data_IF_939269061783
#
_entry.id   IF_939269061783
#
_cell.length_a   1.000
_cell.length_b   1.000
_cell.length_c   1.000
_cell.angle_alpha   90.00
_cell.angle_beta   90.00
_cell.angle_gamma   90.00
#
_symmetry.space_group_name_H-M   'P 1'
#
loop_
_entity.id
_entity.type
_entity.pdbx_description
1 polymer ?
#
# COMPACT_ATOMS: atom_id res chain seq x y z
N UNK A 1 -22.95 -9.52 3.38
CA UNK A 1 -23.64 -8.66 4.31
C UNK A 1 -23.25 -9.40 5.90
N UNK A 2 -22.30 -10.32 5.83
CA UNK A 2 -22.68 -11.17 7.31
C UNK A 2 -21.28 -10.98 7.82
N UNK A 3 -19.93 -10.57 6.85
CA UNK A 3 -18.69 -10.25 7.11
C UNK A 3 -18.22 -9.41 8.85
N UNK A 4 -19.11 -8.24 8.01
CA UNK A 4 -18.19 -7.17 9.17
C UNK A 4 -19.54 -7.25 10.72
N UNK A 5 -20.16 -8.32 11.06
CA UNK A 5 -20.58 -8.15 12.34
C UNK A 5 -20.15 -9.71 12.62
N UNK A 6 -19.05 -10.22 11.92
CA UNK A 6 -18.74 -11.99 12.69
C UNK A 6 -17.51 -11.73 13.48
N UNK A 7 -17.75 -11.95 15.02
CA UNK A 7 -16.32 -12.06 15.08
C UNK A 7 -15.05 -12.82 15.16
N UNK A 8 -15.32 -13.62 14.45
CA UNK A 8 -14.29 -14.82 13.69
C UNK A 8 -13.84 -14.57 12.68
N UNK A 9 -14.42 -13.10 11.52
CA UNK A 9 -13.71 -12.73 10.49
C UNK A 9 -12.95 -11.51 10.64
N UNK A 10 -13.62 -10.62 11.96
CA UNK A 10 -12.66 -9.96 12.47
C UNK A 10 -11.50 -10.61 12.95
N UNK A 11 -11.27 -11.74 14.14
CA UNK A 11 -10.24 -12.09 14.97
C UNK A 11 -9.51 -12.74 13.33
N UNK A 12 -9.91 -13.14 12.92
CA UNK A 12 -9.00 -13.55 11.47
C UNK A 12 -8.28 -12.80 10.41
N UNK A 13 -8.99 -11.65 10.33
CA UNK A 13 -8.43 -10.42 9.75
C UNK A 13 -6.77 -9.61 10.30
N UNK A 14 -7.19 -9.72 12.02
CA UNK A 14 -6.36 -8.93 13.05
C UNK A 14 -5.17 -9.58 12.76
N UNK A 15 -5.65 -11.50 12.87
CA UNK A 15 -4.09 -12.01 12.97
C UNK A 15 -3.41 -11.87 11.76
N UNK A 16 -4.24 -11.95 10.58
CA UNK A 16 -4.03 -12.26 9.15
C UNK A 16 -2.84 -10.84 9.07
N UNK A 17 -3.37 -9.76 9.10
CA UNK A 17 -2.85 -8.25 9.05
C UNK A 17 -1.19 -7.82 9.24
N UNK A 18 -0.61 -8.35 10.37
CA UNK A 18 0.63 -8.33 10.74
C UNK A 18 1.55 -9.43 9.51
N UNK A 19 1.13 -10.27 9.21
CA UNK A 19 1.80 -10.97 8.29
C UNK A 19 1.83 -10.67 7.21
N UNK A 20 0.67 -10.17 6.49
CA UNK A 20 0.03 -9.22 5.30
C UNK A 20 1.06 -8.36 5.01
N UNK A 21 1.47 -7.24 6.68
CA UNK A 21 2.39 -6.14 6.72
C UNK A 21 4.15 -6.81 6.11
N UNK A 22 4.62 -7.79 6.96
CA UNK A 22 5.52 -8.44 7.00
C UNK A 22 5.70 -8.80 5.27
N UNK A 23 5.25 -9.37 4.57
CA UNK A 23 5.32 -9.76 3.26
C UNK A 23 5.48 -8.72 2.76
N UNK A 24 4.54 -7.64 2.88
CA UNK A 24 4.30 -6.47 1.93
C UNK A 24 6.26 -5.39 2.35
N UNK A 25 6.30 -5.76 3.36
CA UNK A 25 7.91 -4.88 3.34
C UNK A 25 9.03 -5.99 2.71
N UNK A 26 8.67 -7.38 3.11
CA UNK A 26 9.69 -8.41 2.17
C UNK A 26 9.68 -8.09 0.46
N UNK A 27 8.82 -7.64 0.14
CA UNK A 27 8.46 -7.96 -1.44
C UNK A 27 8.72 -6.45 -1.59
N UNK A 28 8.71 -5.09 -0.69
CA UNK A 28 9.59 -4.08 -1.28
C UNK A 28 10.56 -4.14 -1.56
N UNK A 29 11.15 -4.83 -0.69
CA UNK A 29 12.69 -4.92 -0.33
C UNK A 29 13.79 -5.66 -1.28
N UNK A 30 12.68 -6.60 -1.78
CA UNK A 30 13.25 -7.72 -2.66
C UNK A 30 13.52 -7.36 -3.55
N UNK A 31 12.34 -6.48 -3.99
CA UNK A 31 12.23 -6.06 -5.80
C UNK A 31 13.58 -5.32 -6.40
N UNK A 32 14.82 -5.34 -6.04
CA UNK A 32 15.91 -5.14 -6.44
C UNK A 32 16.52 -6.38 -6.96
N UNK A 33 16.52 -7.20 -6.78
CA UNK A 33 17.36 -8.92 -6.96
C UNK A 33 16.10 -10.05 -7.26
N UNK A 34 14.67 -9.58 -7.62
CA UNK A 34 13.72 -10.95 -6.92
C UNK A 34 12.67 -10.22 -7.46
N UNK A 35 11.83 -11.28 -8.31
CA UNK A 35 10.39 -10.57 -8.06
C UNK A 35 9.55 -9.98 -6.99
N UNK A 36 9.39 -8.55 -6.98
CA UNK A 36 8.55 -7.80 -5.97
C UNK A 36 8.38 -6.05 -6.73
N UNK A 37 9.24 -5.31 -5.34
CA UNK A 37 9.24 -3.93 -5.86
C UNK A 37 7.79 -3.08 -5.49
N UNK A 38 7.90 -2.11 -5.72
CA UNK A 38 6.68 -1.36 -5.14
C UNK A 38 5.30 -1.37 -5.62
N UNK A 39 5.18 -2.23 -6.32
CA UNK A 39 4.02 -2.47 -6.84
C UNK A 39 3.63 -3.49 -6.21
N UNK A 40 4.30 -4.35 -6.32
CA UNK A 40 4.02 -6.10 -5.64
C UNK A 40 3.24 -5.66 -4.48
N UNK A 41 4.45 -5.09 -3.57
CA UNK A 41 4.23 -4.56 -2.04
C UNK A 41 2.78 -3.74 -1.65
N UNK A 42 2.41 -2.77 -2.53
CA UNK A 42 1.69 -1.80 -2.63
C UNK A 42 0.00 -2.82 -2.38
N UNK A 43 0.41 -3.66 -3.94
CA UNK A 43 -0.99 -4.96 -3.45
C UNK A 43 -1.13 -5.30 -2.38
N UNK A 44 -0.25 -5.83 -1.92
CA UNK A 44 -0.24 -6.42 -0.81
C UNK A 44 -0.71 -5.77 0.55
N UNK A 45 -0.37 -4.55 0.37
CA UNK A 45 -0.67 -3.53 1.32
C UNK A 45 -2.31 -3.04 1.45
N UNK A 46 -2.55 -2.72 -0.10
CA UNK A 46 -4.34 -2.23 -0.40
C UNK A 46 -4.88 -3.65 -0.04
N UNK A 47 -4.18 -5.16 -0.43
CA UNK A 47 -5.21 -6.48 -0.01
C UNK A 47 -5.43 -6.13 1.65
N UNK A 48 -4.85 -5.65 2.17
CA UNK A 48 -4.57 -5.94 3.85
C UNK A 48 -5.67 -4.93 4.24
N UNK A 49 -5.40 -3.73 3.34
CA UNK A 49 -6.29 -2.43 3.81
C UNK A 49 -7.79 -2.91 3.15
N UNK A 50 -8.18 -3.50 1.99
CA UNK A 50 -9.51 -4.26 1.74
C UNK A 50 -10.02 -4.78 3.36
N UNK A 51 -9.16 -5.83 3.03
CA UNK A 51 -9.88 -7.40 4.39
C UNK A 51 -10.12 -6.34 5.40
N UNK A 52 -9.15 -5.36 5.82
CA UNK A 52 -9.53 -4.86 7.64
C UNK A 52 -10.90 -3.55 7.02
N UNK A 53 -11.13 -3.15 6.10
CA UNK A 53 -11.92 -2.59 5.68
C UNK A 53 -13.63 -3.05 5.73
N UNK A 54 -13.69 -4.22 4.54
CA UNK A 54 -14.61 -5.08 4.74
C UNK A 54 -14.91 -5.51 6.09
N UNK A 55 -14.00 -6.37 7.04
CA UNK A 55 -14.16 -6.67 8.22
C UNK A 55 -14.71 -5.52 9.17
N UNK A 56 -14.98 -4.33 8.66
CA UNK A 56 -15.52 -3.60 9.51
C UNK A 56 -14.33 -2.48 10.58
N UNK A 57 -12.66 -3.07 10.39
CA UNK A 57 -11.68 -3.03 11.15
C UNK A 57 -10.84 -1.61 11.25
N UNK A 58 -11.66 -0.65 9.81
CA UNK A 58 -10.70 0.47 9.71
C UNK A 58 -11.60 1.26 8.10
N UNK A 59 -11.55 2.59 8.12
CA UNK A 59 -12.29 3.10 7.09
C UNK A 59 -10.64 3.70 6.45
N UNK A 60 -11.27 3.59 5.17
CA UNK A 60 -9.80 4.23 4.18
C UNK A 60 -10.35 5.54 4.10
N UNK A 61 -9.14 6.60 4.07
CA UNK A 61 -9.25 7.76 4.13
C UNK A 61 -7.91 7.89 2.96
N UNK A 62 -8.31 9.57 2.72
CA UNK A 62 -6.68 9.97 1.80
C UNK A 62 -6.78 9.28 0.48
N UNK A 63 -7.42 9.01 -0.05
CA UNK A 63 -7.12 8.02 -1.60
C UNK A 63 -6.22 8.89 -2.53
N UNK A 64 -6.68 10.12 -2.70
CA UNK A 64 -6.05 11.31 -3.56
C UNK A 64 -5.24 12.00 -3.15
N UNK A 65 -4.67 12.02 -1.42
CA UNK A 65 -3.35 12.36 -1.06
C UNK A 65 -2.35 11.26 -1.16
N UNK A 66 -2.48 9.87 -1.18
CA UNK A 66 -2.12 8.84 -1.74
C UNK A 66 -1.24 8.82 -2.88
N UNK A 67 -2.61 8.53 -3.99
CA UNK A 67 -1.96 9.12 -4.96
C UNK A 67 -1.39 10.05 -5.69
N UNK A 68 -1.50 11.11 -5.16
CA UNK A 68 -0.85 12.55 -5.82
C UNK A 68 0.64 12.89 -4.82
N UNK A 69 0.63 12.21 -3.89
CA UNK A 69 2.20 12.48 -3.11
C UNK A 69 2.65 11.28 -3.66
N UNK A 70 2.37 10.14 -3.74
CA UNK A 70 2.87 8.70 -4.95
C UNK A 70 3.85 9.20 -5.65
N UNK A 71 2.22 10.19 -6.31
CA UNK A 71 3.25 10.37 -8.21
C UNK A 71 3.84 11.30 -7.69
N UNK A 72 3.95 12.06 -7.12
CA UNK A 72 4.90 13.89 -6.89
C UNK A 72 6.25 13.24 -6.95
N UNK A 73 6.37 12.12 -5.76
CA UNK A 73 7.24 11.48 -5.59
C UNK A 73 7.94 10.51 -6.47
N UNK A 74 7.42 9.61 -7.12
CA UNK A 74 8.20 9.19 -8.39
C UNK A 74 8.20 9.96 -9.10
N UNK A 75 7.95 11.02 -9.81
CA UNK A 75 8.19 12.20 -10.77
C UNK A 75 9.36 12.98 -9.98
N UNK A 76 9.52 13.14 -8.87
CA UNK A 76 10.54 14.00 -8.79
C UNK A 76 11.79 12.96 -8.31
N UNK A 77 11.87 11.50 -7.97
CA UNK A 77 12.45 11.14 -8.69
C UNK A 77 13.29 10.64 -9.94
N UNK A 78 12.22 10.58 -10.50
CA UNK A 78 12.39 10.13 -11.92
C UNK A 78 13.50 11.26 -12.62
N UNK A 79 12.97 12.71 -12.47
CA UNK A 79 13.47 14.02 -12.63
C UNK A 79 14.79 14.27 -12.34
N UNK A 80 14.91 14.17 -11.04
CA UNK A 80 16.45 14.47 -10.38
C UNK A 80 17.29 14.32 -11.13
N UNK A 81 17.98 13.41 -11.78
CA UNK A 81 18.99 13.30 -12.52
C UNK A 81 19.38 14.11 -13.41
N UNK A 82 18.09 14.67 -14.28
CA UNK A 82 17.77 15.27 -15.22
C UNK A 82 17.93 16.77 -14.60
N UNK A 83 17.73 17.10 -13.37
CA UNK A 83 18.33 18.35 -13.39
C UNK A 83 19.65 18.42 -13.24
N UNK A 84 20.44 17.23 -12.53
CA UNK A 84 21.96 17.30 -12.24
C UNK A 84 22.60 16.85 -13.99
N UNK A 85 21.71 17.02 -15.08
CA UNK A 85 22.66 16.81 -16.47
C UNK A 85 22.96 15.28 -16.81
N UNK A 86 22.40 14.61 -15.61
CA UNK A 86 22.36 13.13 -16.47
C UNK A 86 21.00 12.69 -17.13
N UNK A 87 21.27 11.09 -17.53
CA UNK A 87 20.08 10.71 -17.98
C UNK A 87 18.93 10.78 -17.36
N UNK A 88 18.04 10.71 -18.04
CA UNK A 88 16.94 10.24 -16.87
C UNK A 88 16.61 8.90 -16.54
N UNK A 89 16.21 8.92 -15.54
CA UNK A 89 15.95 7.44 -14.35
C UNK A 89 17.08 7.02 -14.20
N UNK A 90 18.49 7.84 -14.29
CA UNK A 90 19.57 7.40 -13.95
C UNK A 90 19.38 7.09 -12.20
N UNK A 91 20.04 5.81 -11.82
CA UNK A 91 19.96 6.04 -10.63
C UNK A 91 21.42 5.83 -9.73
N UNK A 92 21.34 6.93 -8.81
CA UNK A 92 22.09 7.54 -7.82
C UNK A 92 22.38 5.82 -6.89
N UNK A 93 23.18 5.40 -7.04
CA UNK A 93 23.33 4.07 -6.23
C UNK A 93 24.23 4.27 -4.95
N UNK A 94 23.46 4.00 -3.66
CA UNK A 94 24.37 4.46 -2.34
C UNK A 94 24.15 2.78 -1.73
N UNK A 95 25.44 2.51 -1.64
CA UNK A 95 25.87 1.33 -1.17
C UNK A 95 25.24 1.78 0.50
N UNK A 96 24.06 1.04 0.50
CA UNK A 96 24.21 1.20 2.46
C UNK A 96 24.13 -0.07 2.83
N UNK A 97 24.95 -0.64 4.05
CA UNK A 97 25.24 -2.28 4.57
C UNK A 97 23.96 -1.71 5.92
N UNK A 98 22.89 -2.31 5.46
CA UNK A 98 22.20 -2.70 7.39
C UNK A 98 22.76 -3.63 7.52
N UNK A 99 22.73 -3.78 9.24
CA UNK A 99 23.36 -4.62 10.14
C UNK A 99 22.43 -5.83 9.95
N UNK A 100 21.56 -5.53 9.49
CA UNK A 100 19.84 -6.95 9.54
C UNK A 100 19.86 -7.53 8.06
N UNK A 101 19.99 -6.66 7.01
CA UNK A 101 19.70 -6.60 5.72
C UNK A 101 20.75 -6.99 4.79
N UNK A 102 21.94 -7.27 5.31
CA UNK A 102 23.11 -7.08 4.39
C UNK A 102 23.60 -5.76 3.57
N UNK A 103 24.07 -5.83 2.40
CA UNK A 103 24.41 -4.89 1.16
C UNK A 103 23.14 -4.85 0.67
N UNK A 104 22.34 -3.64 1.34
CA UNK A 104 21.27 -3.38 0.06
C UNK A 104 21.90 -1.98 -0.31
N UNK A 105 21.66 -2.22 -1.81
CA UNK A 105 22.11 -1.00 -3.01
C UNK A 105 20.65 -0.59 -2.94
N UNK A 106 20.76 0.31 -2.09
CA UNK A 106 19.48 1.77 -2.16
C UNK A 106 19.58 2.60 -2.59
N UNK A 107 19.58 2.79 -3.77
CA UNK A 107 19.56 4.29 -4.51
C UNK A 107 18.34 4.88 -4.65
N UNK A 108 17.85 5.75 -5.18
CA UNK A 108 16.93 6.44 -5.66
C UNK A 108 15.65 5.73 -6.16
N UNK A 109 16.29 4.37 -6.94
CA UNK A 109 15.11 3.44 -7.19
C UNK A 109 13.77 2.72 -5.83
N UNK A 110 14.40 2.66 -4.72
CA UNK A 110 13.53 2.39 -3.30
C UNK A 110 12.47 3.77 -3.05
N UNK A 111 13.32 4.66 -3.29
CA UNK A 111 12.43 6.11 -3.26
C UNK A 111 11.13 5.70 -4.47
N UNK A 112 11.43 6.00 -5.69
CA UNK A 112 10.96 5.70 -6.60
C UNK A 112 9.40 4.66 -6.41
N UNK A 113 10.34 3.38 -5.80
CA UNK A 113 9.33 2.58 -5.36
C UNK A 113 8.43 2.99 -4.25
N UNK A 114 8.50 3.51 -2.91
CA UNK A 114 7.76 3.94 -2.48
C UNK A 114 6.58 4.84 -3.04
N UNK A 115 6.73 5.63 -3.86
CA UNK A 115 5.79 6.46 -4.53
C UNK A 115 5.04 5.36 -5.56
N UNK A 116 5.48 4.44 -6.22
CA UNK A 116 4.40 3.40 -6.49
C UNK A 116 3.89 2.65 -5.48
N UNK A 117 4.52 2.45 -4.78
CA UNK A 117 3.47 1.79 -3.36
C UNK A 117 2.48 2.75 -2.90
N UNK A 118 2.75 3.92 -3.03
CA UNK A 118 1.55 4.82 -2.33
C UNK A 118 0.37 5.10 -3.17
N UNK A 119 1.07 5.06 -4.30
CA UNK A 119 0.00 5.58 -5.96
C UNK A 119 -0.55 4.22 -5.82
N UNK A 120 -0.43 2.88 -5.55
CA UNK A 120 -1.18 2.14 -6.17
C UNK A 120 -1.90 1.01 -4.56
N UNK A 121 -1.74 1.95 -3.25
CA UNK A 121 -2.44 1.89 -2.17
C UNK A 121 -3.30 3.17 -2.67
N UNK A 122 -3.03 3.68 -2.47
CA UNK A 122 -4.06 5.13 -3.13
C UNK A 122 -5.07 4.63 -3.93
N UNK A 123 -4.87 4.09 -4.93
CA UNK A 123 -5.81 3.24 -6.16
C UNK A 123 -7.16 2.30 -5.29
N UNK A 124 -6.42 1.60 -4.53
CA UNK A 124 -7.24 0.54 -3.57
C UNK A 124 -8.00 1.39 -2.27
N UNK A 125 -7.46 2.10 -2.11
CA UNK A 125 -8.36 2.94 -1.08
C UNK A 125 -9.41 3.73 -2.12
N UNK A 126 -8.90 4.84 -3.23
CA UNK A 126 -10.23 4.90 -3.84
C UNK A 126 -11.44 3.90 -4.77
N UNK A 127 -10.64 2.99 -5.05
CA UNK A 127 -11.74 1.76 -5.71
C UNK A 127 -12.76 1.39 -4.11
N UNK A 128 -12.15 1.58 -3.37
CA UNK A 128 -13.07 0.98 -2.12
C UNK A 128 -13.97 2.23 -1.46
N UNK A 129 -13.81 3.28 -1.32
CA UNK A 129 -14.54 4.36 -1.37
C UNK A 129 -15.45 4.24 -2.38
N UNK A 130 -15.54 4.52 -3.74
CA UNK A 130 -16.36 4.65 -4.65
C UNK A 130 -16.98 3.08 -5.16
N UNK A 131 -16.99 1.99 -4.40
CA UNK A 131 -17.64 0.76 -4.13
C UNK A 131 -18.73 0.98 -2.72
N UNK A 132 -18.61 2.27 -2.25
CA UNK A 132 -19.30 2.42 -1.47
C UNK A 132 -19.56 1.35 -0.29
N UNK A 133 -18.43 0.70 0.33
CA UNK A 133 -18.25 -0.01 1.29
C UNK A 133 -18.56 0.21 2.36
N UNK A 134 -18.50 1.35 2.80
CA UNK A 134 -19.50 2.18 4.16
C UNK A 134 -20.49 2.43 4.34
N UNK A 135 -21.13 2.68 2.82
CA UNK A 135 -22.78 2.57 3.30
C UNK A 135 -23.27 0.93 3.15
N UNK A 136 -22.73 0.33 2.31
CA UNK A 136 -22.75 -1.89 2.90
C UNK A 136 -22.82 -2.09 4.14
N UNK A 137 -21.60 -1.11 4.80
CA UNK A 137 -21.34 -1.80 6.46
C UNK A 137 -22.44 -0.70 7.18
N UNK A 138 -23.14 0.29 6.69
CA UNK A 138 -24.12 1.05 7.53
C UNK A 138 -25.53 0.93 7.74
N UNK A 139 -26.05 0.03 6.18
CA UNK A 139 -26.89 -0.27 5.90
C UNK A 139 -27.24 -1.20 6.19
N UNK A 140 -27.09 -2.11 7.03
CA UNK A 140 -27.30 -3.24 7.73
C UNK A 140 -28.04 -2.71 9.14
N UNK A 141 -27.48 -1.61 9.83
CA UNK A 141 -28.31 -1.41 11.21
C UNK A 141 -29.25 -0.64 11.01
N UNK A 142 -29.77 -0.25 10.16
CA UNK A 142 -31.62 0.56 9.64
C UNK A 142 -32.37 -0.55 9.43
N UNK A 143 -32.18 -1.86 9.17
CA UNK A 143 -33.08 -3.19 9.08
C UNK A 143 -33.61 -3.59 10.51
N UNK A 144 -33.02 -3.26 11.37
CA UNK A 144 -32.97 -4.28 12.67
C UNK A 144 -34.19 -3.15 13.87
N UNK A 145 -34.62 -1.99 13.66
CA UNK A 145 -35.19 -1.00 14.20
C UNK A 145 -36.96 -1.14 13.88
N UNK A 146 -36.89 -1.48 12.71
CA UNK A 146 -38.33 -1.73 12.39
C UNK A 146 -39.03 -3.06 12.29
N UNK A 147 -39.01 -4.25 13.07
CA UNK A 147 -39.98 -4.79 13.29
C UNK A 147 -40.01 -5.46 15.02
#
# INVERSE_FOLDING_TARGET
MIASSSPIVRMGVQAAAPLGAVVAAYLFFAGHNRPGGGFAAGLVVGAVIALRTVAGLQRPTHAVGLMAGGALLAAAVALAPVVAGEPFLDQVVVDATLPLLGKVKSGSALLFDAGVTAIVVGLVVALLDGLGVDEIAAGSDHGATQS
#
